data_IF_306155257419
#
_entry.id   IF_306155257419
#
_cell.length_a   1.000
_cell.length_b   1.000
_cell.length_c   1.000
_cell.angle_alpha   90.00
_cell.angle_beta   90.00
_cell.angle_gamma   90.00
#
_symmetry.space_group_name_H-M   'P 1'
#
loop_
_entity.id
_entity.type
_entity.pdbx_description
1 polymer ?
#
# COMPACT_ATOMS: atom_id res chain seq x y z
N UNK A 1 26.88 -46.62 -31.05
CA UNK A 1 26.62 -45.47 -30.69
C UNK A 1 25.80 -45.14 -29.31
N UNK A 2 26.12 -44.56 -28.31
CA UNK A 2 25.34 -45.30 -26.61
C UNK A 2 24.25 -44.24 -26.40
N UNK A 3 22.92 -44.19 -27.09
CA UNK A 3 21.54 -43.26 -26.93
C UNK A 3 21.55 -42.82 -25.53
N UNK A 4 22.19 -44.11 -24.37
CA UNK A 4 22.18 -43.25 -23.06
C UNK A 4 22.96 -41.76 -22.25
N UNK A 5 23.96 -41.63 -23.36
CA UNK A 5 24.73 -40.73 -22.78
C UNK A 5 24.61 -39.36 -23.59
N UNK A 6 23.68 -39.32 -24.87
CA UNK A 6 23.04 -38.24 -25.33
C UNK A 6 22.06 -37.80 -24.50
N UNK A 7 21.06 -38.87 -23.98
CA UNK A 7 19.84 -38.29 -22.92
C UNK A 7 20.59 -37.69 -21.73
N UNK A 8 21.51 -38.38 -21.05
CA UNK A 8 22.30 -37.98 -19.78
C UNK A 8 22.79 -36.19 -20.17
N UNK A 9 23.25 -36.22 -21.20
CA UNK A 9 24.07 -35.16 -21.43
C UNK A 9 22.73 -33.84 -22.23
N UNK A 10 21.84 -34.26 -22.34
CA UNK A 10 20.46 -33.61 -22.45
C UNK A 10 19.78 -32.92 -21.34
N UNK A 11 20.12 -33.83 -20.21
CA UNK A 11 19.01 -33.54 -18.72
C UNK A 11 20.07 -32.75 -18.14
N UNK A 12 21.21 -32.92 -18.62
CA UNK A 12 22.46 -31.88 -17.48
C UNK A 12 22.03 -30.17 -17.53
N UNK A 13 21.98 -30.59 -19.11
CA UNK A 13 21.79 -29.20 -19.66
C UNK A 13 20.82 -28.34 -19.39
N UNK A 14 19.58 -29.34 -19.24
CA UNK A 14 18.24 -28.55 -18.69
C UNK A 14 18.75 -28.64 -17.63
N UNK A 15 19.03 -28.98 -16.29
CA UNK A 15 19.06 -28.44 -15.03
C UNK A 15 20.43 -27.36 -14.70
N UNK A 16 21.23 -27.25 -15.54
CA UNK A 16 21.82 -25.95 -15.64
C UNK A 16 21.12 -24.81 -16.67
N UNK A 17 20.10 -24.96 -17.29
CA UNK A 17 19.66 -23.98 -17.98
C UNK A 17 18.37 -23.90 -16.98
N UNK A 18 18.00 -24.71 -16.07
CA UNK A 18 17.07 -24.53 -15.09
C UNK A 18 17.25 -23.89 -13.49
N UNK A 19 18.53 -23.85 -13.61
CA UNK A 19 19.59 -23.09 -12.74
C UNK A 19 19.98 -21.72 -12.48
N UNK A 20 19.52 -20.84 -13.79
CA UNK A 20 19.30 -19.43 -13.91
C UNK A 20 18.17 -19.13 -13.33
N UNK A 21 17.92 -19.40 -12.03
CA UNK A 21 17.00 -18.82 -11.14
C UNK A 21 17.40 -17.19 -11.35
N UNK A 22 16.98 -16.57 -12.31
CA UNK A 22 17.08 -14.83 -12.49
C UNK A 22 16.64 -14.84 -10.68
N UNK A 23 17.85 -13.97 -10.01
CA UNK A 23 17.99 -13.12 -9.34
C UNK A 23 17.00 -11.74 -9.83
N UNK A 24 15.84 -12.07 -10.23
CA UNK A 24 14.88 -11.10 -10.63
C UNK A 24 14.65 -10.32 -9.32
N UNK A 25 15.31 -9.18 -9.39
CA UNK A 25 14.76 -8.13 -8.41
C UNK A 25 13.64 -8.35 -8.24
N UNK A 26 13.08 -8.42 -6.58
CA UNK A 26 12.00 -9.05 -5.84
C UNK A 26 11.05 -7.90 -6.81
N UNK A 27 9.64 -8.75 -7.35
CA UNK A 27 8.99 -7.86 -7.52
C UNK A 27 8.83 -6.13 -7.13
N UNK A 28 8.52 -5.23 -7.78
CA UNK A 28 8.93 -3.86 -7.25
C UNK A 28 6.98 -3.46 -7.06
N UNK A 29 6.66 -3.15 -6.43
CA UNK A 29 5.50 -2.58 -6.39
C UNK A 29 5.41 -1.50 -6.86
N UNK A 30 4.41 -0.95 -7.87
CA UNK A 30 4.43 -0.08 -8.60
C UNK A 30 3.88 1.25 -8.11
N UNK A 31 4.62 2.26 -8.10
CA UNK A 31 4.65 3.55 -7.57
C UNK A 31 3.59 4.55 -8.47
N UNK A 32 2.90 3.97 -9.45
CA UNK A 32 1.53 4.35 -9.76
C UNK A 32 0.59 4.02 -9.53
N UNK A 33 0.42 3.12 -8.99
CA UNK A 33 -0.72 1.79 -8.90
C UNK A 33 -0.84 2.26 -7.40
N UNK A 34 0.37 2.32 -6.81
CA UNK A 34 0.34 2.18 -4.91
C UNK A 34 1.16 3.78 -4.49
N UNK A 35 0.45 5.14 -4.90
CA UNK A 35 1.38 6.28 -4.27
C UNK A 35 1.29 6.36 -2.79
N UNK A 36 2.90 6.66 -2.54
CA UNK A 36 3.23 7.47 -1.14
C UNK A 36 3.73 8.71 -1.31
N UNK A 37 3.12 9.58 -0.46
CA UNK A 37 4.37 10.98 -0.08
C UNK A 37 5.36 10.56 -0.79
N UNK A 38 6.35 11.93 -1.27
CA UNK A 38 7.50 12.39 -1.08
C UNK A 38 8.28 11.91 0.44
N UNK A 39 9.58 11.52 0.64
CA UNK A 39 10.15 11.15 2.11
C UNK A 39 10.33 13.29 2.15
N UNK A 40 10.30 13.96 1.47
CA UNK A 40 10.52 15.56 1.98
C UNK A 40 9.58 16.17 1.88
N UNK A 41 7.69 15.03 2.10
CA UNK A 41 6.47 15.68 2.49
C UNK A 41 6.75 15.78 4.11
N UNK A 42 5.93 17.30 4.33
CA UNK A 42 6.32 17.66 5.86
C UNK A 42 4.58 17.20 6.47
N UNK A 43 4.48 17.69 7.17
CA UNK A 43 3.18 17.18 8.15
C UNK A 43 2.00 18.34 7.60
N UNK A 44 2.60 19.66 7.60
CA UNK A 44 2.13 20.81 7.06
C UNK A 44 1.51 20.74 5.58
N UNK A 45 1.81 20.01 4.60
CA UNK A 45 1.77 19.42 3.81
C UNK A 45 0.26 18.50 3.25
N UNK A 46 0.34 17.69 4.53
CA UNK A 46 -0.56 16.65 4.81
C UNK A 46 -1.69 17.50 5.06
N UNK A 47 -1.44 18.52 5.79
CA UNK A 47 -2.73 18.91 6.74
C UNK A 47 -3.86 20.04 5.91
N UNK A 48 -2.58 20.26 4.68
CA UNK A 48 -3.17 21.47 2.99
C UNK A 48 -3.51 20.56 2.28
N UNK A 49 -3.90 19.18 2.27
CA UNK A 49 -4.59 18.34 1.17
C UNK A 49 -5.22 18.23 0.73
N UNK A 50 -5.52 19.05 -0.93
CA UNK A 50 -6.58 19.86 -1.44
C UNK A 50 -7.02 18.19 -2.17
N UNK A 51 -8.51 18.75 -2.32
CA UNK A 51 -9.61 17.62 -2.96
C UNK A 51 -9.64 17.66 -5.01
N UNK A 52 -10.14 16.63 -5.39
CA UNK A 52 -10.20 16.64 -6.62
C UNK A 52 -11.64 17.42 -6.93
N UNK A 53 -11.69 17.21 -8.49
CA UNK A 53 -13.02 17.52 -8.94
C UNK A 53 -14.51 16.77 -8.56
N UNK A 54 -13.35 15.37 -8.33
CA UNK A 54 -14.60 14.14 -8.02
C UNK A 54 -14.61 14.19 -6.14
N UNK A 55 -13.56 14.19 -5.86
CA UNK A 55 -13.20 14.26 -4.41
C UNK A 55 -13.26 15.26 -3.15
N UNK A 56 -14.31 15.80 -2.56
CA UNK A 56 -14.08 17.13 -2.39
C UNK A 56 -13.13 16.51 0.14
N UNK A 57 -12.34 17.12 -0.09
CA UNK A 57 -12.23 16.88 1.31
C UNK A 57 -12.54 17.84 2.15
N UNK A 58 -13.19 17.46 3.24
CA UNK A 58 -14.42 17.40 4.14
C UNK A 58 -13.67 17.90 5.45
N UNK A 59 -12.48 17.22 5.96
CA UNK A 59 -11.87 17.63 7.65
C UNK A 59 -10.38 17.04 7.31
N UNK A 60 -9.76 17.20 7.93
CA UNK A 60 -7.98 16.87 8.08
C UNK A 60 -7.29 17.09 9.34
N UNK A 61 -7.15 15.95 9.88
CA UNK A 61 -7.08 16.20 11.55
C UNK A 61 -5.97 15.02 12.50
N UNK A 62 -5.19 15.76 13.02
CA UNK A 62 -3.93 15.28 13.16
C UNK A 62 -4.34 13.71 14.33
N UNK A 63 -3.64 12.57 14.13
CA UNK A 63 -3.94 11.12 14.70
C UNK A 63 -2.24 10.86 15.58
N UNK A 64 -3.20 10.86 16.66
CA UNK A 64 -2.24 9.94 17.85
C UNK A 64 -2.10 8.54 17.63
N UNK A 65 -2.51 7.63 16.89
CA UNK A 65 -2.93 6.21 16.61
C UNK A 65 -3.68 5.78 15.27
N UNK A 66 -2.86 4.49 14.72
CA UNK A 66 -3.24 4.18 13.29
C UNK A 66 -4.56 3.86 13.46
N UNK A 67 -5.05 2.99 12.62
CA UNK A 67 -6.09 2.12 12.84
C UNK A 67 -5.83 1.36 13.52
N UNK A 68 -6.90 0.61 14.23
CA UNK A 68 -7.21 -0.94 14.96
C UNK A 68 -5.83 -0.29 16.74
N UNK A 69 -6.14 1.15 16.75
CA UNK A 69 -5.33 1.21 18.26
C UNK A 69 -3.44 1.33 17.90
N UNK A 70 -3.03 0.78 16.63
CA UNK A 70 -1.26 0.79 16.37
C UNK A 70 -1.08 2.07 17.23
N UNK A 71 0.17 1.71 18.33
CA UNK A 71 0.72 3.25 18.48
C UNK A 71 1.29 4.13 17.11
N UNK A 72 1.78 5.00 17.17
CA UNK A 72 2.64 5.72 16.17
C UNK A 72 4.00 5.42 16.80
N UNK A 73 4.97 5.31 16.29
CA UNK A 73 6.90 5.02 17.01
C UNK A 73 6.66 6.48 17.08
N UNK A 74 7.69 6.71 18.76
CA UNK A 74 8.19 8.08 18.50
C UNK A 74 8.86 9.02 17.32
N UNK A 75 8.50 9.72 16.89
CA UNK A 75 8.35 11.22 16.06
C UNK A 75 7.75 10.35 14.12
N UNK A 76 7.32 9.66 14.57
CA UNK A 76 6.17 9.16 13.49
C UNK A 76 4.88 10.32 13.60
N UNK A 77 4.39 10.31 12.57
CA UNK A 77 2.85 11.25 12.44
C UNK A 77 1.89 11.05 11.72
N UNK A 78 0.50 11.02 11.68
CA UNK A 78 -0.52 10.40 10.92
C UNK A 78 -1.29 11.69 10.53
N UNK A 79 -2.25 12.01 9.71
CA UNK A 79 -3.18 12.29 9.43
C UNK A 79 -4.41 11.50 9.08
N UNK A 80 -5.51 11.89 9.41
CA UNK A 80 -6.68 10.97 9.44
C UNK A 80 -7.45 12.57 8.17
N UNK A 81 -8.21 11.30 7.28
CA UNK A 81 -8.95 12.51 5.99
C UNK A 81 -10.29 12.22 5.63
N UNK A 82 -11.23 13.04 6.45
CA UNK A 82 -12.38 12.74 5.73
C UNK A 82 -12.81 13.38 4.30
N UNK A 83 -13.40 12.60 3.71
CA UNK A 83 -14.00 13.08 2.51
C UNK A 83 -14.82 12.57 2.16
N UNK A 84 -15.75 13.29 1.11
CA UNK A 84 -17.07 13.14 -0.21
C UNK A 84 -16.29 12.49 -1.31
N UNK A 85 -16.49 11.84 -1.79
CA UNK A 85 -16.83 10.85 -3.40
C UNK A 85 -18.05 11.59 -4.00
N UNK A 86 -17.84 12.47 -4.81
CA UNK A 86 -19.16 13.10 -6.00
C UNK A 86 -19.90 13.59 -4.83
N UNK A 87 -19.62 14.04 -3.83
CA UNK A 87 -20.76 14.71 -2.82
C UNK A 87 -21.62 13.71 -2.33
N UNK A 88 -21.69 12.58 -2.43
CA UNK A 88 -22.30 11.04 -1.69
C UNK A 88 -21.87 10.51 -0.86
N UNK A 89 -20.57 9.88 -1.15
CA UNK A 89 -20.05 8.68 -0.84
C UNK A 89 -18.95 8.93 0.13
N UNK A 90 -19.18 8.65 1.43
CA UNK A 90 -18.04 9.04 2.64
C UNK A 90 -16.71 8.07 2.40
N UNK A 91 -15.55 8.46 2.48
CA UNK A 91 -14.04 8.22 2.40
C UNK A 91 -13.62 8.28 3.23
N UNK A 92 -12.79 7.80 4.15
CA UNK A 92 -11.89 7.57 4.92
C UNK A 92 -10.52 7.60 4.20
N UNK A 93 -9.59 8.00 4.89
CA UNK A 93 -7.84 8.05 4.63
C UNK A 93 -6.93 7.95 6.21
N UNK A 94 -6.34 7.71 5.72
CA UNK A 94 -4.86 7.64 6.88
C UNK A 94 -4.28 7.67 6.15
N UNK A 95 -2.99 8.85 6.32
CA UNK A 95 -1.44 8.46 5.84
C UNK A 95 -0.91 9.34 6.95
N UNK A 96 0.24 7.98 6.90
CA UNK A 96 1.49 8.36 8.19
C UNK A 96 2.88 8.08 7.75
N UNK A 97 3.43 8.85 8.43
CA UNK A 97 4.94 8.79 8.40
C UNK A 97 5.39 8.34 9.60
N UNK A 98 6.63 7.29 9.28
CA UNK A 98 6.98 6.74 10.58
C UNK A 98 8.96 7.18 10.50
N UNK A 99 9.24 7.35 11.71
CA UNK A 99 10.88 7.77 11.63
C UNK A 99 11.61 6.13 11.46
N UNK A 100 11.02 5.08 11.38
CA UNK A 100 11.93 3.40 10.85
C UNK A 100 11.03 3.31 9.72
N UNK A 101 10.98 2.35 8.95
CA UNK A 101 10.66 1.58 7.65
C UNK A 101 9.58 0.98 8.13
N UNK A 102 8.42 1.35 7.32
CA UNK A 102 6.76 1.09 7.31
C UNK A 102 6.30 -0.50 7.46
N UNK A 103 7.41 -1.19 7.53
CA UNK A 103 7.12 -2.57 7.13
C UNK A 103 6.38 -3.37 8.49
N UNK A 104 7.16 -2.76 9.82
CA UNK A 104 6.59 -3.83 10.79
C UNK A 104 5.47 -2.88 11.52
N UNK A 105 5.20 -2.14 11.12
CA UNK A 105 4.05 -1.16 11.77
C UNK A 105 2.59 -1.74 10.42
N UNK A 106 3.09 -2.13 9.47
CA UNK A 106 2.04 -2.31 8.61
C UNK A 106 1.61 -3.68 8.52
N UNK A 107 2.69 -4.63 9.04
CA UNK A 107 2.13 -6.50 9.56
C UNK A 107 1.47 -6.19 10.55
N UNK A 108 1.70 -5.42 11.80
CA UNK A 108 0.92 -5.57 12.93
C UNK A 108 -0.43 -5.33 12.30
N UNK A 109 -0.56 -4.17 11.83
CA UNK A 109 -2.08 -3.87 11.33
C UNK A 109 -3.11 -5.12 10.38
N UNK A 110 -2.12 -5.19 9.51
CA UNK A 110 -2.82 -6.45 8.59
C UNK A 110 -3.01 -7.92 9.77
N UNK A 111 -2.38 -8.09 10.86
CA UNK A 111 -2.51 -9.29 11.84
C UNK A 111 -3.78 -8.69 12.42
N UNK A 112 -4.42 -7.82 12.25
CA UNK A 112 -5.48 -6.71 13.27
C UNK A 112 -6.98 -7.42 12.16
N UNK A 113 -6.28 -7.34 10.87
CA UNK A 113 -7.33 -7.64 10.10
C UNK A 113 -7.06 -9.20 9.66
N UNK A 114 -6.67 -9.91 9.70
CA UNK A 114 -6.43 -11.64 9.34
C UNK A 114 -7.33 -12.60 9.99
N UNK A 115 -8.55 -12.16 10.80
CA UNK A 115 -9.67 -12.67 10.61
C UNK A 115 -10.80 -12.46 9.64
N UNK A 116 -10.19 -10.92 9.04
CA UNK A 116 -11.43 -10.80 7.51
C UNK A 116 -10.89 -11.60 6.76
N UNK A 117 -9.70 -12.14 6.39
CA UNK A 117 -9.02 -12.76 5.26
C UNK A 117 -8.39 -11.72 4.16
N UNK A 118 -7.97 -10.03 4.68
CA UNK A 118 -7.30 -9.91 3.38
C UNK A 118 -6.28 -10.35 2.89
N UNK A 119 -6.33 -10.30 1.47
CA UNK A 119 -5.59 -10.32 -0.03
C UNK A 119 -4.49 -9.39 0.62
N UNK A 120 -2.63 -10.01 0.80
CA UNK A 120 -1.38 -9.24 1.81
C UNK A 120 -1.02 -9.74 0.66
N UNK A 121 0.36 -8.65 0.29
CA UNK A 121 1.45 -8.90 -0.48
C UNK A 121 2.68 -7.73 -0.30
N UNK A 122 3.57 -8.78 -0.01
CA UNK A 122 4.92 -8.26 0.44
C UNK A 122 6.27 -7.96 -0.52
N UNK A 123 6.61 -6.93 -0.69
CA UNK A 123 7.64 -6.98 -1.52
C UNK A 123 9.33 -6.34 -0.33
N UNK A 124 10.17 -6.41 -1.13
CA UNK A 124 11.47 -5.89 -0.37
C UNK A 124 11.59 -4.56 0.35
N UNK A 125 10.57 -3.71 -0.05
CA UNK A 125 10.16 -2.29 0.63
C UNK A 125 9.21 -1.79 0.79
N UNK A 126 8.29 -2.93 0.14
CA UNK A 126 6.25 -2.16 0.43
C UNK A 126 5.44 -3.43 0.50
N UNK A 127 4.78 -2.81 0.73
CA UNK A 127 3.62 -4.22 0.76
C UNK A 127 2.23 -3.21 0.58
N UNK A 128 1.04 -4.77 0.26
CA UNK A 128 -0.24 -3.73 -0.01
C UNK A 128 -1.24 -5.16 0.55
N UNK A 129 -1.87 -4.50 1.15
CA UNK A 129 -3.18 -5.71 1.57
C UNK A 129 -4.43 -5.01 1.17
N UNK A 130 -5.36 -5.65 0.51
CA UNK A 130 -7.17 -5.55 0.29
C UNK A 130 -8.12 -5.92 1.28
N UNK A 131 -8.26 -5.43 1.90
CA UNK A 131 -9.70 -5.97 2.49
C UNK A 131 -10.81 -5.73 2.33
N UNK A 132 -11.99 -6.36 1.46
CA UNK A 132 -13.52 -6.59 1.60
C UNK A 132 -14.00 -7.01 2.27
N UNK A 133 -15.24 -6.76 2.93
CA UNK A 133 -15.99 -7.25 4.23
C UNK A 133 -17.23 -6.31 4.19
N UNK A 134 -18.20 -6.78 3.76
CA UNK A 134 -19.52 -6.60 4.18
C UNK A 134 -19.80 -5.52 2.94
N UNK A 135 -20.23 -4.42 3.10
CA UNK A 135 -20.17 -3.43 2.63
C UNK A 135 -19.13 -2.31 2.39
N UNK A 136 -17.81 -2.96 3.24
CA UNK A 136 -16.56 -2.08 3.05
C UNK A 136 -15.39 -2.20 1.86
N UNK A 137 -14.90 -1.85 1.20
CA UNK A 137 -13.52 -1.70 1.05
C UNK A 137 -12.40 -1.47 1.93
N UNK A 138 -11.48 -1.94 2.30
CA UNK A 138 -10.25 -1.03 2.75
C UNK A 138 -9.10 -1.51 1.87
N UNK A 139 -8.22 -0.46 1.55
CA UNK A 139 -6.66 -0.61 0.71
C UNK A 139 -6.03 -0.05 1.45
N UNK A 140 -4.91 -1.14 1.97
CA UNK A 140 -3.59 0.04 2.74
C UNK A 140 -2.01 -0.86 1.79
N UNK A 141 -1.23 0.63 1.73
CA UNK A 141 -0.33 0.18 1.41
C UNK A 141 0.69 0.67 2.26
N UNK A 142 2.26 0.37 1.63
CA UNK A 142 3.53 1.12 2.65
C UNK A 142 4.81 0.75 2.12
N UNK A 143 5.45 2.03 1.45
CA UNK A 143 6.50 2.09 1.29
C UNK A 143 7.49 2.79 2.29
N UNK A 144 9.04 2.03 2.00
CA UNK A 144 9.98 3.11 2.99
C UNK A 144 9.20 3.49 4.48
N UNK A 145 8.91 4.72 4.32
CA UNK A 145 8.47 5.29 6.09
C UNK A 145 6.99 5.65 5.67
N UNK A 146 6.33 5.31 4.68
CA UNK A 146 5.15 5.85 5.07
C UNK A 146 4.28 4.60 5.07
N UNK A 147 3.06 4.96 5.48
CA UNK A 147 1.91 4.10 5.50
C UNK A 147 0.53 4.77 4.89
N UNK A 148 -0.62 4.54 4.14
CA UNK A 148 -1.21 4.65 3.13
C UNK A 148 -2.60 4.21 3.62
N UNK A 149 -3.51 4.28 4.46
CA UNK A 149 -4.64 3.61 4.39
C UNK A 149 -5.96 3.85 3.68
N UNK A 150 -7.08 3.45 3.19
CA UNK A 150 -8.03 4.52 2.61
C UNK A 150 -9.17 3.22 2.90
N UNK A 151 -10.34 3.74 3.39
CA UNK A 151 -11.59 2.59 2.64
C UNK A 151 -13.23 3.54 2.40
N UNK A 152 -13.62 2.99 1.74
CA UNK A 152 -14.93 3.37 0.87
C UNK A 152 -16.11 2.14 1.23
N UNK A 153 -16.93 2.76 0.63
CA UNK A 153 -17.99 1.33 0.29
C UNK A 153 -17.91 0.52 -0.67
N UNK A 154 -18.30 -0.52 -0.33
CA UNK A 154 -18.12 -1.52 -1.43
C UNK A 154 -19.24 -0.98 -2.74
N UNK A 155 -18.15 -1.28 -3.71
CA UNK A 155 -19.26 -0.58 -5.06
C UNK A 155 -18.87 0.63 -5.54
N UNK A 156 -17.76 1.29 -4.66
CA UNK A 156 -17.48 3.08 -5.37
C UNK A 156 -15.82 2.65 -4.84
N UNK A 157 -15.31 1.24 -5.96
CA UNK A 157 -13.47 1.27 -6.26
C UNK A 157 -12.81 2.90 -6.51
N UNK A 158 -13.56 3.19 -7.78
CA UNK A 158 -13.46 4.83 -7.91
C UNK A 158 -13.39 5.69 -7.30
N UNK A 159 -13.78 5.51 -6.08
CA UNK A 159 -13.29 6.39 -4.98
C UNK A 159 -11.87 6.48 -4.30
N UNK A 160 -11.37 5.20 -4.50
CA UNK A 160 -10.22 5.02 -3.84
C UNK A 160 -8.95 5.51 -5.22
N UNK A 161 -9.43 4.87 -6.95
CA UNK A 161 -8.32 5.52 -7.45
C UNK A 161 -8.69 7.10 -7.53
N UNK A 162 -9.43 6.99 -7.54
CA UNK A 162 -9.60 8.80 -7.17
C UNK A 162 -8.93 9.43 -5.96
N UNK A 163 -8.77 9.09 -5.00
CA UNK A 163 -7.47 9.02 -3.65
C UNK A 163 -6.71 8.81 -4.15
N UNK A 164 -6.30 7.63 -4.73
CA UNK A 164 -4.79 7.76 -5.07
C UNK A 164 -4.29 8.73 -6.86
N UNK A 165 -5.27 8.65 -7.39
CA UNK A 165 -5.05 10.26 -8.03
C UNK A 165 -4.50 11.86 -7.04
N UNK A 166 -5.28 12.15 -5.98
CA UNK A 166 -4.74 13.48 -5.81
C UNK A 166 -3.97 13.06 -4.60
N UNK A 167 -3.15 11.74 -4.51
CA UNK A 167 -2.20 11.76 -3.82
C UNK A 167 -0.75 11.99 -4.55
N UNK A 168 -1.06 12.01 -5.72
CA UNK A 168 0.24 12.87 -6.78
C UNK A 168 0.40 14.71 -6.06
N UNK A 169 -0.37 15.03 -5.72
CA UNK A 169 -0.10 16.21 -4.91
C UNK A 169 1.37 16.30 -4.53
N UNK A 170 1.70 14.76 -3.28
CA UNK A 170 2.66 14.72 -3.07
C UNK A 170 4.08 14.35 -3.03
N UNK A 171 3.86 13.85 -4.69
CA UNK A 171 4.73 13.54 -5.62
C UNK A 171 6.00 13.94 -5.95
N UNK A 172 7.39 14.54 -5.15
CA UNK A 172 8.43 15.43 -5.51
C UNK A 172 8.98 14.32 -6.85
#
# INVERSE_FOLDING_TARGET
>A
MNFRAIFAAVFVILLVAGSIIFLLPGEEMSSSEWPTPSDKTTFLELLSINGTKNMNVVEVMPLKYMPGNVSLPKGGYAVGIYMSYRNVTPVIAIIAFLNSSASSVANKIVDQYRNYNPTYKTFKDSGYMELRTGNIILQMWYRGKWIVEVATQSGYDEAILEFKSMMSQFKG
#
